data_IF_161132463617
#
_entry.id   IF_161132463617
#
_cell.length_a   1.000
_cell.length_b   1.000
_cell.length_c   1.000
_cell.angle_alpha   90.00
_cell.angle_beta   90.00
_cell.angle_gamma   90.00
#
_symmetry.space_group_name_H-M   'P 1'
#
loop_
_entity.id
_entity.type
_entity.pdbx_description
1 polymer ?
#
# COMPACT_ATOMS: atom_id res chain seq x y z
N UNK A 1 26.60 8.49 36.23
CA UNK A 1 25.72 7.48 35.41
C UNK A 1 26.45 6.23 35.69
N UNK A 2 26.01 5.22 36.54
CA UNK A 2 26.76 3.69 36.88
C UNK A 2 27.33 3.03 35.15
N UNK A 3 28.23 2.75 34.75
CA UNK A 3 28.28 1.84 34.35
C UNK A 3 27.38 0.45 33.47
N UNK A 4 26.66 0.01 34.96
CA UNK A 4 26.03 -1.02 34.80
C UNK A 4 24.62 -0.46 34.72
N UNK A 5 23.89 1.25 34.85
CA UNK A 5 22.72 1.38 34.68
C UNK A 5 22.65 1.41 32.65
N UNK A 6 24.09 1.94 32.79
CA UNK A 6 24.35 2.33 31.10
C UNK A 6 24.30 0.62 30.56
N UNK A 7 24.56 -0.28 30.86
CA UNK A 7 24.13 -1.52 30.01
C UNK A 7 23.07 -2.18 30.11
N UNK A 8 22.19 -1.68 31.30
CA UNK A 8 21.14 -2.52 32.00
C UNK A 8 19.80 -1.71 30.34
N UNK A 9 20.17 -0.25 30.46
CA UNK A 9 19.99 0.58 29.03
C UNK A 9 19.71 0.29 28.29
N UNK A 10 20.80 -0.20 27.37
CA UNK A 10 21.81 -0.96 26.34
C UNK A 10 21.19 -2.25 25.99
N UNK A 11 20.73 -3.25 27.34
CA UNK A 11 19.96 -4.47 26.94
C UNK A 11 18.64 -4.01 26.81
N UNK A 12 18.45 -3.25 27.40
CA UNK A 12 16.64 -3.10 26.93
C UNK A 12 16.45 -2.37 25.78
N UNK A 13 17.34 -1.53 25.45
CA UNK A 13 16.79 -0.69 23.99
C UNK A 13 17.53 -1.86 22.79
N UNK A 14 18.60 -2.93 23.08
CA UNK A 14 18.90 -4.00 22.11
C UNK A 14 17.44 -4.53 21.98
N UNK A 15 16.74 -5.28 23.22
CA UNK A 15 15.43 -5.98 22.91
C UNK A 15 14.18 -5.37 22.04
N UNK A 16 14.19 -3.82 22.53
CA UNK A 16 13.10 -3.38 22.20
C UNK A 16 13.55 -3.18 20.61
N UNK A 17 14.81 -2.94 19.95
CA UNK A 17 15.10 -3.13 18.59
C UNK A 17 14.94 -4.51 17.81
N UNK A 18 15.11 -5.39 18.71
CA UNK A 18 15.27 -6.52 18.24
C UNK A 18 13.36 -6.88 17.54
N UNK A 19 12.46 -6.41 18.02
CA UNK A 19 11.24 -6.13 17.40
C UNK A 19 10.61 -6.56 15.96
N UNK A 20 10.31 -7.48 15.45
CA UNK A 20 10.22 -7.97 13.67
C UNK A 20 9.29 -6.71 13.91
N UNK A 21 8.44 -6.25 14.66
CA UNK A 21 6.87 -5.43 14.25
C UNK A 21 7.76 -4.23 13.99
N UNK A 22 9.00 -3.96 14.08
CA UNK A 22 9.42 -2.16 13.77
C UNK A 22 10.17 -2.56 12.52
N UNK A 23 10.39 -3.47 11.96
CA UNK A 23 11.19 -3.40 10.47
C UNK A 23 9.75 -3.36 9.97
N UNK A 24 8.93 -4.19 9.79
CA UNK A 24 7.39 -4.33 9.07
C UNK A 24 6.96 -2.56 9.55
N UNK A 25 6.86 -2.33 10.32
CA UNK A 25 6.70 -0.71 9.99
C UNK A 25 7.23 0.21 9.21
N UNK A 26 9.09 -0.10 9.21
CA UNK A 26 9.65 0.94 8.76
C UNK A 26 9.10 0.09 7.01
N UNK A 27 9.32 -0.96 6.89
CA UNK A 27 9.07 -1.27 5.05
C UNK A 27 7.38 -1.12 4.85
N UNK A 28 6.48 -1.07 5.38
CA UNK A 28 5.57 -0.18 5.26
C UNK A 28 5.53 0.94 4.71
N UNK A 29 6.36 2.03 5.85
CA UNK A 29 6.40 3.30 5.01
C UNK A 29 6.89 3.32 3.89
N UNK A 30 8.05 2.65 3.96
CA UNK A 30 8.66 2.57 2.81
C UNK A 30 8.25 2.64 1.65
N UNK A 31 7.27 1.57 1.06
CA UNK A 31 5.97 1.28 0.13
C UNK A 31 5.03 2.51 0.04
N UNK A 32 4.81 3.07 1.09
CA UNK A 32 3.92 4.38 0.95
C UNK A 32 4.67 5.67 0.57
N UNK A 33 6.39 5.96 0.89
CA UNK A 33 7.03 6.75 0.24
C UNK A 33 7.33 5.95 -1.39
N UNK A 34 8.00 5.09 -1.53
CA UNK A 34 7.87 4.78 -3.11
C UNK A 34 6.87 4.93 -4.04
N UNK A 35 5.83 4.25 -3.53
CA UNK A 35 4.73 4.84 -4.12
C UNK A 35 4.35 6.46 -4.53
N UNK A 36 4.50 6.95 -3.31
CA UNK A 36 4.74 9.19 -4.01
C UNK A 36 5.34 9.23 -4.63
N UNK A 37 7.09 8.51 -4.58
CA UNK A 37 7.81 9.25 -4.95
C UNK A 37 8.10 8.69 -6.65
N UNK A 38 7.15 7.28 -7.13
CA UNK A 38 6.76 6.82 -8.36
C UNK A 38 5.75 7.44 -8.99
N UNK A 39 5.05 7.78 -8.49
CA UNK A 39 3.64 8.92 -9.16
C UNK A 39 4.21 10.56 -9.49
N UNK A 40 5.08 11.00 -8.43
CA UNK A 40 6.05 12.52 -9.12
C UNK A 40 6.64 11.92 -10.94
N UNK A 41 7.47 10.78 -10.46
CA UNK A 41 8.69 10.46 -11.35
C UNK A 41 7.32 10.42 -12.76
N UNK A 42 6.24 9.41 -12.38
CA UNK A 42 5.65 9.21 -13.05
C UNK A 42 5.05 10.30 -14.15
N UNK A 43 4.54 11.26 -13.51
CA UNK A 43 3.95 12.54 -14.02
C UNK A 43 5.29 13.03 -14.68
N UNK A 44 6.18 13.27 -14.38
CA UNK A 44 7.44 13.78 -15.19
C UNK A 44 7.90 13.13 -16.24
N UNK A 45 8.07 11.31 -16.16
CA UNK A 45 8.47 11.09 -17.07
C UNK A 45 7.15 10.97 -18.64
N UNK A 46 5.89 11.56 -18.29
CA UNK A 46 4.81 11.53 -19.32
C UNK A 46 4.93 13.05 -19.57
N UNK A 47 5.43 13.87 -19.19
CA UNK A 47 5.27 15.34 -19.60
C UNK A 47 6.28 15.51 -20.44
N UNK A 48 7.65 14.58 -19.78
CA UNK A 48 8.72 14.31 -21.45
C UNK A 48 8.86 13.47 -21.99
N UNK A 49 7.97 12.63 -22.12
CA UNK A 49 7.46 11.61 -23.00
C UNK A 49 6.55 12.06 -24.02
N UNK A 50 5.47 12.96 -24.06
CA UNK A 50 4.85 13.15 -24.59
C UNK A 50 5.23 14.32 -25.47
N UNK A 51 6.98 14.87 -25.35
CA UNK A 51 7.42 15.56 -26.60
C UNK A 51 7.79 14.50 -27.52
N UNK A 52 8.26 13.67 -26.80
CA UNK A 52 9.11 13.01 -27.86
C UNK A 52 8.23 11.64 -28.62
N UNK A 53 6.58 11.24 -28.45
CA UNK A 53 5.89 10.49 -28.41
C UNK A 53 4.40 10.49 -28.21
N UNK A 54 3.52 11.68 -28.49
CA UNK A 54 2.30 12.11 -28.19
C UNK A 54 1.37 11.23 -28.04
N UNK A 55 1.68 10.73 -29.43
CA UNK A 55 0.18 9.31 -29.86
C UNK A 55 -0.07 8.04 -29.00
N UNK A 56 1.69 7.62 -28.16
CA UNK A 56 1.39 6.82 -27.16
C UNK A 56 0.75 6.78 -26.08
N UNK A 57 -0.79 5.75 -25.89
CA UNK A 57 -1.87 5.99 -24.90
C UNK A 57 -1.45 4.85 -23.86
N UNK A 58 -0.73 4.42 -23.05
CA UNK A 58 -0.30 3.65 -22.03
C UNK A 58 -0.95 4.32 -20.75
N UNK A 59 -2.30 3.53 -19.93
CA UNK A 59 -2.96 3.96 -18.97
C UNK A 59 -2.32 3.31 -17.58
N UNK A 60 -1.57 2.11 -17.92
CA UNK A 60 -0.90 1.55 -16.86
C UNK A 60 0.08 2.11 -16.53
N UNK A 61 0.90 2.62 -15.33
CA UNK A 61 1.97 3.21 -15.19
C UNK A 61 3.25 2.33 -14.77
N UNK A 62 3.00 1.33 -14.37
CA UNK A 62 4.29 0.49 -14.65
C UNK A 62 4.24 -0.49 -15.77
N UNK A 63 3.22 -0.38 -16.94
CA UNK A 63 3.59 -0.49 -18.44
C UNK A 63 3.92 0.77 -19.47
N UNK A 64 3.82 1.64 -18.91
CA UNK A 64 3.79 2.74 -19.50
C UNK A 64 5.82 3.38 -19.19
N UNK A 65 6.08 2.98 -17.76
CA UNK A 65 7.70 3.25 -17.23
C UNK A 65 8.35 2.09 -18.37
N UNK A 66 7.56 1.04 -18.33
CA UNK A 66 8.78 -0.19 -18.71
C UNK A 66 8.79 -0.07 -20.31
N UNK A 67 7.76 0.83 -20.59
CA UNK A 67 7.41 1.27 -22.34
C UNK A 67 8.71 2.43 -22.83
N UNK A 68 8.71 3.50 -21.62
CA UNK A 68 9.70 4.55 -22.05
C UNK A 68 10.82 3.89 -21.57
N UNK A 69 11.25 3.29 -21.00
CA UNK A 69 12.84 2.33 -20.91
C UNK A 69 13.30 1.57 -22.02
N UNK A 70 12.54 1.31 -22.40
CA UNK A 70 13.14 -0.05 -23.90
C UNK A 70 12.33 0.43 -25.34
N UNK A 71 11.49 1.43 -25.06
CA UNK A 71 10.89 1.89 -26.89
C UNK A 71 11.92 3.26 -27.17
N UNK A 72 12.53 2.94 -28.42
CA UNK A 72 13.01 3.31 -29.50
C UNK A 72 12.11 3.67 -30.75
N UNK A 73 12.24 5.09 -30.63
CA UNK A 73 11.22 5.32 -32.03
C UNK A 73 11.80 5.43 -33.24
N UNK A 74 12.77 5.50 -33.41
CA UNK A 74 13.72 5.55 -34.63
C UNK A 74 14.23 4.59 -35.07
N UNK A 75 14.25 3.05 -34.33
CA UNK A 75 14.45 1.90 -34.68
C UNK A 75 13.30 1.54 -33.67
N UNK A 76 12.27 1.25 -34.06
CA UNK A 76 11.25 0.11 -33.01
C UNK A 76 11.56 -1.48 -33.12
N UNK A 77 11.89 -2.38 -32.02
CA UNK A 77 11.88 -3.79 -32.05
C UNK A 77 10.50 -4.14 -31.70
N UNK A 78 9.69 -4.27 -32.69
CA UNK A 78 8.45 -5.41 -32.40
C UNK A 78 7.96 -6.46 -31.95
N UNK A 79 9.47 -7.41 -31.63
CA UNK A 79 9.67 -8.97 -30.69
C UNK A 79 9.61 -8.42 -29.53
N UNK A 80 10.61 -7.62 -29.23
CA UNK A 80 10.85 -7.18 -27.86
C UNK A 80 9.65 -6.13 -27.31
N UNK A 81 9.13 -5.50 -27.69
CA UNK A 81 7.56 -4.74 -27.64
C UNK A 81 6.35 -5.99 -26.91
N UNK A 82 6.41 -7.04 -28.14
CA UNK A 82 5.65 -8.26 -28.23
C UNK A 82 5.77 -8.81 -26.89
N UNK A 83 6.71 -9.39 -26.37
CA UNK A 83 7.51 -9.82 -25.22
C UNK A 83 6.38 -9.39 -23.85
N UNK A 84 6.31 -8.12 -23.98
CA UNK A 84 6.02 -7.12 -22.79
C UNK A 84 4.36 -6.59 -23.17
N UNK A 85 3.81 -6.90 -23.70
CA UNK A 85 2.67 -5.99 -24.27
C UNK A 85 1.60 -6.96 -25.30
N UNK A 86 2.45 -7.84 -25.97
CA UNK A 86 1.99 -8.93 -27.00
C UNK A 86 2.09 -8.11 -28.33
N UNK A 87 1.45 -9.08 -29.15
CA UNK A 87 1.70 -9.16 -30.45
C UNK A 87 1.33 -7.98 -30.87
N UNK A 88 -0.06 -8.06 -31.02
CA UNK A 88 -1.36 -7.06 -30.94
C UNK A 88 -0.62 -5.14 -31.32
N UNK A 89 -0.47 -5.57 -30.13
CA UNK A 89 -0.22 -3.98 -29.33
C UNK A 89 1.29 -3.65 -29.52
N UNK A 90 2.29 -4.82 -29.59
CA UNK A 90 3.86 -4.18 -30.52
C UNK A 90 3.82 -3.62 -31.94
N UNK A 91 2.72 -3.85 -33.20
CA UNK A 91 2.23 -3.89 -33.82
C UNK A 91 1.49 -2.45 -34.07
N UNK A 92 0.94 -1.76 -33.21
CA UNK A 92 -0.06 -1.04 -33.02
C UNK A 92 0.93 0.33 -32.50
N UNK A 93 1.95 -0.03 -31.50
CA UNK A 93 3.01 1.00 -31.21
C UNK A 93 3.84 1.59 -32.33
N UNK A 94 4.74 0.46 -33.06
CA UNK A 94 5.25 0.33 -34.58
C UNK A 94 4.64 1.49 -35.27
N UNK A 95 3.22 0.74 -35.99
CA UNK A 95 2.44 1.67 -36.59
C UNK A 95 2.74 3.21 -35.94
N UNK A 96 2.14 3.62 -35.28
CA UNK A 96 2.36 4.69 -34.37
C UNK A 96 3.72 5.27 -34.42
N UNK A 97 4.64 4.84 -34.15
CA UNK A 97 6.11 5.41 -34.53
C UNK A 97 6.24 5.78 -35.90
N UNK A 98 5.22 5.35 -36.92
CA UNK A 98 5.77 5.94 -38.60
C UNK A 98 5.30 6.90 -38.63
N UNK A 99 3.92 7.04 -37.92
CA UNK A 99 3.00 8.39 -38.12
C UNK A 99 2.88 9.85 -37.24
N UNK A 100 4.20 8.95 -36.19
CA UNK A 100 4.23 10.46 -34.74
C UNK A 100 4.74 11.61 -35.35
N UNK A 101 3.93 12.83 -34.70
CA UNK A 101 4.60 14.14 -34.63
C UNK A 101 5.17 14.73 -33.76
N UNK A 102 5.78 13.33 -32.91
CA UNK A 102 6.65 13.48 -31.96
C UNK A 102 8.04 13.91 -32.23
N UNK A 103 8.43 15.12 -31.41
CA UNK A 103 10.22 15.23 -31.71
C UNK A 103 11.36 14.20 -32.13
N UNK A 104 12.01 14.18 -32.82
CA UNK A 104 13.09 13.38 -33.42
C UNK A 104 13.92 13.64 -31.99
N UNK A 105 14.38 13.12 -30.86
CA UNK A 105 15.22 13.26 -30.18
C UNK A 105 17.13 12.73 -30.60
N UNK A 106 17.76 13.96 -30.14
CA UNK A 106 18.97 13.07 -30.07
C UNK A 106 19.39 11.89 -29.69
N UNK A 107 20.64 10.98 -30.17
CA UNK A 107 20.59 9.89 -29.14
C UNK A 107 20.93 10.08 -27.41
N UNK A 108 21.61 11.19 -27.23
CA UNK A 108 21.67 11.42 -25.64
C UNK A 108 20.24 11.66 -25.15
N UNK A 109 19.86 12.67 -26.07
CA UNK A 109 18.23 13.00 -25.07
C UNK A 109 17.52 11.76 -25.23
N UNK A 110 17.22 10.58 -26.08
CA UNK A 110 17.09 9.36 -25.94
C UNK A 110 17.25 8.75 -24.50
N UNK A 111 18.21 8.67 -24.80
CA UNK A 111 19.01 8.02 -23.35
C UNK A 111 18.85 8.27 -22.34
N UNK A 112 18.94 9.41 -21.73
CA UNK A 112 18.35 10.42 -21.07
C UNK A 112 16.80 10.08 -20.32
N UNK A 113 15.72 10.11 -21.19
CA UNK A 113 14.36 8.98 -21.63
C UNK A 113 14.43 8.24 -20.96
N UNK A 114 15.03 7.47 -21.48
CA UNK A 114 14.88 5.77 -21.57
C UNK A 114 15.90 5.60 -20.08
N UNK A 115 16.79 6.00 -19.82
CA UNK A 115 17.41 5.96 -18.35
C UNK A 115 16.77 6.38 -17.43
N UNK A 116 15.77 7.30 -17.24
CA UNK A 116 14.70 7.77 -16.50
C UNK A 116 13.85 6.66 -16.18
N UNK A 117 12.80 6.11 -17.63
CA UNK A 117 12.35 4.76 -17.76
C UNK A 117 12.57 3.47 -17.03
N UNK A 118 14.09 3.50 -16.91
CA UNK A 118 14.14 2.37 -16.15
C UNK A 118 14.48 2.60 -15.10
N UNK A 119 14.75 3.80 -14.70
CA UNK A 119 14.80 3.70 -12.69
C UNK A 119 13.27 4.28 -12.64
N UNK A 120 12.25 4.71 -12.94
CA UNK A 120 10.82 4.35 -12.35
C UNK A 120 10.29 2.65 -12.28
N UNK A 121 10.61 2.14 -13.62
CA UNK A 121 10.41 0.33 -13.91
C UNK A 121 10.59 -0.13 -13.16
N UNK A 122 12.55 0.36 -12.50
CA UNK A 122 13.04 -0.57 -11.29
C UNK A 122 12.43 -0.13 -9.78
N UNK A 123 12.07 1.18 -9.47
CA UNK A 123 11.26 1.33 -8.28
C UNK A 123 9.90 0.77 -8.17
N UNK A 124 9.68 0.49 -9.31
CA UNK A 124 8.01 -0.23 -9.17
C UNK A 124 7.99 -1.34 -8.79
N UNK A 125 9.30 -2.20 -9.47
CA UNK A 125 9.89 -3.43 -9.05
C UNK A 125 10.08 -3.38 -7.77
N UNK A 126 10.61 -2.90 -7.35
CA UNK A 126 11.09 -2.78 -5.35
C UNK A 126 10.04 -2.31 -4.67
N UNK A 127 8.88 -1.74 -5.44
CA UNK A 127 8.41 -1.42 -4.31
C UNK A 127 7.16 -2.79 -4.27
N UNK A 128 6.83 -3.77 -5.44
CA UNK A 128 6.22 -4.79 -5.49
C UNK A 128 7.14 -5.51 -4.38
N UNK A 129 8.51 -5.90 -4.93
CA UNK A 129 9.02 -6.61 -3.82
C UNK A 129 8.65 -6.38 -2.24
N UNK A 130 9.03 -5.32 -1.88
CA UNK A 130 8.79 -4.57 -0.49
C UNK A 130 7.30 -4.60 -0.10
N UNK A 131 5.89 -4.56 -1.01
CA UNK A 131 5.23 -5.16 -0.33
C UNK A 131 4.91 -6.53 -0.04
N UNK A 132 5.14 -7.26 -1.33
CA UNK A 132 5.69 -8.84 -0.70
C UNK A 132 6.43 -9.36 0.52
N UNK A 133 7.05 -8.55 0.64
CA UNK A 133 8.11 -9.03 2.60
C UNK A 133 6.80 -8.56 3.53
N UNK A 134 6.50 -7.45 2.76
CA UNK A 134 5.04 -6.42 4.09
C UNK A 134 3.88 -7.51 4.19
N UNK A 135 3.63 -8.43 3.67
CA UNK A 135 2.53 -9.23 3.59
C UNK A 135 2.90 -10.38 4.35
N UNK A 136 3.82 -11.15 3.87
CA UNK A 136 4.96 -12.05 4.45
C UNK A 136 4.95 -11.87 5.75
N UNK A 137 5.72 -10.98 6.12
CA UNK A 137 6.23 -10.40 7.82
C UNK A 137 4.85 -10.05 8.96
N UNK A 138 3.49 -9.42 8.01
CA UNK A 138 2.34 -9.38 8.80
C UNK A 138 2.23 -10.58 8.84
N UNK A 139 1.70 -11.57 8.19
CA UNK A 139 1.32 -12.57 8.74
C UNK A 139 1.84 -13.48 9.69
N UNK A 140 3.25 -13.44 9.77
CA UNK A 140 3.94 -14.07 10.51
C UNK A 140 3.96 -13.34 12.31
N UNK A 141 3.49 -12.03 12.26
CA UNK A 141 3.95 -11.29 13.33
C UNK A 141 2.38 -10.99 13.98
N UNK A 142 1.36 -10.85 13.16
CA UNK A 142 -0.38 -10.68 13.16
C UNK A 142 -1.10 -11.86 12.43
N UNK A 143 -0.86 -12.85 12.69
CA UNK A 143 -1.56 -14.00 12.11
C UNK A 143 -3.07 -13.86 12.05
N UNK A 144 -3.88 -13.31 13.20
CA UNK A 144 -4.95 -12.97 13.21
C UNK A 144 -5.53 -11.97 12.47
N UNK A 145 -5.25 -10.90 12.69
CA UNK A 145 -5.40 -9.61 12.12
C UNK A 145 -5.25 -9.71 10.70
N UNK A 146 -4.39 -10.31 9.99
CA UNK A 146 -4.14 -10.74 8.85
C UNK A 146 -5.03 -11.84 7.79
N UNK A 147 -5.26 -12.62 9.13
CA UNK A 147 -6.72 -13.55 8.58
C UNK A 147 -7.91 -12.74 7.98
N UNK A 148 -8.20 -11.95 9.41
CA UNK A 148 -9.84 -11.39 9.53
C UNK A 148 -9.40 -10.07 8.66
N UNK A 149 -8.58 -9.25 8.11
CA UNK A 149 -8.33 -7.82 7.11
C UNK A 149 -7.36 -7.82 6.06
N UNK A 150 -6.83 -9.13 6.22
CA UNK A 150 -5.71 -9.01 5.19
C UNK A 150 -4.54 -8.74 5.61
N UNK A 151 -2.98 -8.90 5.23
CA UNK A 151 -1.63 -8.83 5.49
C UNK A 151 -1.45 -6.91 5.30
N UNK A 152 -1.88 -6.22 4.61
CA UNK A 152 -1.40 -5.64 3.75
C UNK A 152 -2.33 -4.05 4.98
N UNK A 153 -3.54 -4.39 5.95
CA UNK A 153 -4.01 -3.79 6.49
C UNK A 153 -3.96 -4.02 8.02
N UNK A 154 -3.12 -5.33 8.06
CA UNK A 154 -2.61 -5.27 9.39
C UNK A 154 -1.57 -4.70 9.64
N UNK A 155 -0.44 -4.69 8.35
CA UNK A 155 0.63 -3.78 8.60
C UNK A 155 0.19 -2.52 8.71
N UNK A 156 -0.52 -1.91 8.01
CA UNK A 156 -0.98 -0.57 8.30
C UNK A 156 -1.43 -0.22 9.32
N UNK A 157 -1.88 -1.09 10.37
CA UNK A 157 -2.89 -1.01 11.84
C UNK A 157 -1.83 -1.05 12.54
N UNK A 158 -0.68 -1.81 12.52
CA UNK A 158 0.59 -1.65 13.32
C UNK A 158 1.45 -0.36 12.96
N UNK A 159 1.50 -0.07 11.48
CA UNK A 159 2.30 1.14 11.71
C UNK A 159 1.63 2.49 12.40
N UNK A 160 0.48 2.81 12.03
CA UNK A 160 -0.17 3.88 12.35
C UNK A 160 -0.44 3.54 14.32
N UNK A 161 -0.74 2.24 15.10
CA UNK A 161 -0.42 2.30 16.44
C UNK A 161 0.75 2.94 16.61
N UNK A 162 2.05 2.17 16.04
CA UNK A 162 3.12 2.23 16.14
C UNK A 162 4.17 0.82 16.87
N UNK A 163 3.46 0.13 17.26
CA UNK A 163 4.05 -1.63 17.32
C UNK A 163 2.51 -2.22 17.88
N UNK A 164 2.74 -4.03 17.47
CA UNK A 164 1.98 -4.34 17.91
C UNK A 164 1.23 -4.43 18.80
N UNK A 165 2.46 -4.46 20.15
CA UNK A 165 2.09 -4.27 21.59
C UNK A 165 1.04 -3.53 21.59
N UNK A 166 1.26 -1.83 21.42
CA UNK A 166 0.35 -0.44 21.58
C UNK A 166 -1.20 -0.80 20.78
N UNK A 167 -1.34 -1.64 19.51
CA UNK A 167 -2.27 -1.64 18.72
C UNK A 167 -3.12 -3.21 19.90
N UNK A 168 -2.28 -3.85 20.32
CA UNK A 168 -3.23 -4.62 21.57
C UNK A 168 -3.73 -3.89 22.48
N UNK A 169 -3.03 -3.18 23.14
CA UNK A 169 -3.78 -2.07 24.22
C UNK A 169 -5.29 -1.39 23.73
N UNK A 170 -4.84 -1.14 22.35
CA UNK A 170 -6.44 0.01 21.68
C UNK A 170 -7.63 -0.57 22.11
N UNK A 171 -8.56 0.29 22.28
CA UNK A 171 -10.24 -0.37 22.20
C UNK A 171 -10.45 -0.12 21.15
N UNK A 172 -11.71 -0.95 20.80
CA UNK A 172 -12.38 -1.03 19.34
C UNK A 172 -12.67 0.65 18.93
N UNK A 173 -13.18 1.32 19.36
CA UNK A 173 -13.46 3.25 19.08
C UNK A 173 -12.22 3.48 18.74
N UNK A 174 -10.79 3.32 18.88
CA UNK A 174 -9.61 3.41 18.78
C UNK A 174 -9.49 3.15 17.77
N UNK A 175 -9.38 1.63 16.99
CA UNK A 175 -9.12 1.14 16.25
C UNK A 175 -10.05 1.53 14.87
N UNK A 176 -11.03 1.79 15.23
CA UNK A 176 -12.04 2.41 14.11
C UNK A 176 -11.78 3.64 13.40
N UNK A 177 -10.80 4.17 14.26
CA UNK A 177 -10.72 5.49 13.62
C UNK A 177 -9.01 5.97 13.72
N UNK A 178 -8.23 4.97 13.32
CA UNK A 178 -6.87 4.83 13.37
C UNK A 178 -6.46 5.25 11.66
N UNK A 179 -5.87 6.10 11.81
CA UNK A 179 -5.56 6.55 10.77
C UNK A 179 -6.67 8.09 9.90
N UNK A 180 -7.41 8.55 10.97
CA UNK A 180 -8.33 9.50 10.63
C UNK A 180 -8.49 10.83 11.71
N UNK A 181 -6.91 10.73 12.33
CA UNK A 181 -6.96 11.47 13.37
C UNK A 181 -7.03 12.85 13.54
N UNK A 182 -6.91 13.44 11.80
CA UNK A 182 -7.08 14.55 11.75
C UNK A 182 -8.71 15.31 11.09
N UNK A 183 -9.23 14.40 11.07
CA UNK A 183 -10.50 14.33 11.02
C UNK A 183 -11.83 14.48 12.37
N UNK A 184 -10.64 13.28 13.13
CA UNK A 184 -11.58 13.01 14.59
C UNK A 184 -11.25 14.10 15.70
N UNK A 185 -9.73 15.20 15.23
CA UNK A 185 -8.98 16.23 16.15
C UNK A 185 -9.51 17.67 15.92
N UNK A 186 -10.49 17.51 14.74
CA UNK A 186 -11.39 18.44 13.84
C UNK A 186 -12.45 18.31 14.66
N UNK A 187 -12.96 17.08 14.66
CA UNK A 187 -14.55 16.41 15.59
C UNK A 187 -14.38 17.33 16.91
N UNK A 188 -13.54 16.89 17.18
CA UNK A 188 -13.11 17.21 19.00
C UNK A 188 -13.15 19.14 19.65
N UNK A 189 -12.50 19.54 18.94
CA UNK A 189 -12.37 20.97 18.51
C UNK A 189 -13.29 21.84 17.89
N UNK A 190 -14.07 21.34 17.28
CA UNK A 190 -15.09 22.07 16.25
C UNK A 190 -16.89 21.77 15.99
N UNK A 191 -17.30 20.69 17.29
CA UNK A 191 -18.20 19.52 17.35
C UNK A 191 -18.71 19.35 16.18
N UNK A 192 -18.24 19.06 14.88
CA UNK A 192 -18.65 18.29 13.57
C UNK A 192 -18.99 17.30 13.58
N UNK A 193 -19.49 16.27 12.73
CA UNK A 193 -20.07 14.43 12.55
C UNK A 193 -18.59 14.45 12.88
N UNK A 194 -18.20 12.92 13.63
CA UNK A 194 -16.84 12.12 13.92
C UNK A 194 -17.10 11.42 12.85
N UNK A 195 -15.39 10.99 12.22
CA UNK A 195 -15.56 10.17 10.92
C UNK A 195 -16.12 9.08 11.30
N UNK A 196 -16.57 8.11 10.57
CA UNK A 196 -16.92 7.20 10.59
C UNK A 196 -15.97 5.69 10.72
N UNK A 197 -15.04 5.42 10.10
CA UNK A 197 -14.33 4.70 9.62
C UNK A 197 -12.38 5.80 9.64
N UNK A 198 -11.46 5.04 10.34
CA UNK A 198 -9.69 5.22 9.74
C UNK A 198 -9.49 4.52 8.78
N UNK A 199 -8.48 4.05 8.84
CA UNK A 199 -7.41 2.92 7.74
C UNK A 199 -8.18 1.45 7.58
N UNK A 200 -9.41 1.38 8.71
CA UNK A 200 -10.05 -0.31 8.14
C UNK A 200 -10.91 0.15 7.18
N UNK A 201 -11.11 1.41 6.78
CA UNK A 201 -12.36 1.61 5.38
C UNK A 201 -11.15 0.60 3.86
N UNK A 202 -10.14 0.66 4.26
CA UNK A 202 -9.49 -0.50 3.24
C UNK A 202 -10.39 -1.70 3.24
N UNK A 203 -10.56 -1.99 4.28
CA UNK A 203 -11.50 -3.68 3.83
C UNK A 203 -12.84 -3.49 3.02
N UNK A 204 -12.54 -4.61 2.30
CA UNK A 204 -13.76 -4.37 1.01
C UNK A 204 -14.99 -4.44 1.71
N UNK A 205 -15.46 -5.40 2.64
CA UNK A 205 -16.58 -5.42 3.22
C UNK A 205 -17.19 -3.74 3.77
N UNK A 206 -16.17 -3.12 4.00
CA UNK A 206 -16.54 -1.42 4.15
C UNK A 206 -16.54 -0.81 2.85
N UNK A 207 -15.70 -0.72 2.22
CA UNK A 207 -15.26 0.01 1.23
C UNK A 207 -16.45 -0.10 -0.04
N UNK A 208 -17.15 -1.31 -0.17
CA UNK A 208 -18.33 -1.78 -1.00
C UNK A 208 -19.28 -1.46 -0.56
N UNK A 209 -19.46 -1.46 0.67
CA UNK A 209 -20.92 -1.08 1.46
C UNK A 209 -21.54 0.37 1.61
N UNK A 210 -23.02 0.54 1.42
CA UNK A 210 -23.18 1.99 1.06
C UNK A 210 -23.15 2.63 2.16
N UNK A 211 -23.05 4.23 2.01
CA UNK A 211 -22.65 5.06 2.88
C UNK A 211 -23.15 5.12 4.48
N UNK A 212 -24.52 4.92 4.45
CA UNK A 212 -25.42 4.66 5.76
C UNK A 212 -25.30 3.00 7.00
N UNK A 213 -24.18 2.08 5.79
CA UNK A 213 -24.23 1.55 6.49
C UNK A 213 -22.78 1.17 6.92
N UNK A 214 -21.58 1.53 6.43
CA UNK A 214 -20.25 1.89 6.22
C UNK A 214 -20.02 1.81 7.76
N UNK A 215 -21.04 2.85 9.02
CA UNK A 215 -20.48 3.17 10.32
C UNK A 215 -20.62 1.92 10.95
N UNK A 216 -21.97 0.85 10.39
CA UNK A 216 -22.27 -0.16 11.49
C UNK A 216 -21.18 -1.19 11.29
N UNK A 217 -20.76 -1.14 10.04
CA UNK A 217 -19.52 -2.60 9.70
C UNK A 217 -18.51 -2.08 10.09
N UNK A 218 -17.87 -1.06 10.35
CA UNK A 218 -16.30 -0.72 10.49
C UNK A 218 -16.70 -1.22 12.07
N UNK A 219 -17.88 -0.72 13.22
CA UNK A 219 -17.80 -0.81 14.60
C UNK A 219 -17.60 -2.49 14.38
N UNK A 220 -18.35 -2.78 13.69
CA UNK A 220 -18.33 -4.82 13.56
C UNK A 220 -16.67 -5.35 13.48
N UNK A 221 -16.26 -4.44 12.51
CA UNK A 221 -14.73 -5.03 12.52
C UNK A 221 -13.87 -4.00 13.02
N UNK A 222 -13.83 -3.19 13.19
CA UNK A 222 -13.03 -2.80 14.75
C UNK A 222 -12.95 -3.66 15.88
N UNK A 223 -14.10 -4.29 16.37
CA UNK A 223 -14.36 -5.23 17.69
C UNK A 223 -13.95 -6.24 17.60
N UNK A 224 -13.89 -6.59 15.99
CA UNK A 224 -12.82 -8.65 15.89
C UNK A 224 -11.15 -7.77 16.26
N UNK A 225 -11.13 -6.89 14.91
CA UNK A 225 -9.58 -6.86 15.09
C UNK A 225 -9.32 -5.96 16.60
N UNK A 226 -9.50 -5.82 17.20
CA UNK A 226 -9.21 -5.00 18.86
C UNK A 226 -8.95 -6.67 19.85
N UNK A 227 -9.97 -7.74 19.51
CA UNK A 227 -9.56 -8.63 19.97
C UNK A 227 -8.46 -9.75 19.29
N UNK A 228 -8.72 -9.70 18.03
CA UNK A 228 -6.89 -9.93 17.22
C UNK A 228 -6.00 -9.85 17.71
N UNK A 229 -5.86 -8.52 17.61
CA UNK A 229 -4.50 -7.63 17.72
C UNK A 229 -3.96 -8.54 19.29
N UNK A 230 -5.15 -8.46 20.27
CA UNK A 230 -4.63 -9.02 21.92
C UNK A 230 -4.80 -9.96 21.52
N UNK A 231 -5.19 -10.93 20.83
CA UNK A 231 -4.70 -12.66 20.73
C UNK A 231 -3.21 -12.51 20.22
N UNK A 232 -3.22 -11.73 19.14
CA UNK A 232 -1.56 -12.03 18.64
C UNK A 232 -0.67 -11.58 19.55
N UNK A 233 -1.04 -10.61 20.47
CA UNK A 233 0.12 -10.12 21.35
C UNK A 233 0.17 -11.18 22.78
N UNK A 234 -0.67 -11.24 22.55
CA UNK A 234 -0.64 -11.29 24.59
C UNK A 234 -0.55 -13.49 24.26
N UNK A 235 -1.65 -13.81 23.70
CA UNK A 235 -1.94 -14.86 23.62
C UNK A 235 -1.30 -15.95 22.81
N UNK A 236 -0.53 -15.66 21.40
CA UNK A 236 -0.17 -16.24 20.68
C UNK A 236 -1.41 -17.03 19.84
N UNK A 237 -2.46 -17.66 20.20
CA UNK A 237 -3.34 -18.51 19.89
C UNK A 237 -3.89 -17.97 18.42
N UNK A 238 -4.44 -18.72 17.26
CA UNK A 238 -5.12 -18.47 16.45
C UNK A 238 -6.67 -18.81 16.58
N UNK A 239 -7.45 -17.70 16.50
CA UNK A 239 -8.65 -17.34 16.68
C UNK A 239 -9.17 -16.74 15.63
N UNK A 240 -8.58 -16.60 14.52
CA UNK A 240 -8.91 -15.78 13.25
C UNK A 240 -10.81 -16.03 12.73
N UNK A 241 -11.00 -17.54 12.85
CA UNK A 241 -11.45 -18.54 12.34
C UNK A 241 -12.89 -17.88 12.64
N UNK A 242 -13.21 -17.87 14.08
CA UNK A 242 -13.95 -18.24 14.64
C UNK A 242 -14.64 -16.49 14.71
N UNK A 243 -13.31 -15.92 14.97
CA UNK A 243 -13.51 -14.06 14.59
C UNK A 243 -14.40 -13.67 13.28
N UNK A 244 -14.46 -14.63 12.42
CA UNK A 244 -14.13 -14.23 11.11
C UNK A 244 -15.83 -14.69 10.84
N UNK A 245 -16.00 -15.94 11.38
CA UNK A 245 -17.47 -16.09 11.41
C UNK A 245 -18.16 -15.30 11.97
N UNK A 246 -17.77 -14.89 13.39
CA UNK A 246 -18.78 -13.84 14.12
C UNK A 246 -19.10 -12.42 13.47
N UNK A 247 -17.91 -11.89 12.85
CA UNK A 247 -17.59 -11.16 11.89
C UNK A 247 -18.46 -10.85 10.42
N UNK A 248 -18.85 -11.98 9.94
CA UNK A 248 -19.98 -12.36 8.42
C UNK A 248 -21.52 -12.59 9.27
N UNK A 249 -21.87 -12.86 10.16
CA UNK A 249 -22.83 -13.14 10.88
C UNK A 249 -23.06 -11.27 11.24
N UNK A 250 -22.34 -10.67 11.57
CA UNK A 250 -22.85 -9.08 12.12
C UNK A 250 -23.28 -9.17 10.80
N UNK A 251 -22.48 -8.67 10.02
CA UNK A 251 -22.66 -8.58 8.32
C UNK A 251 -24.20 -8.43 7.72
N UNK A 252 -23.98 -10.22 8.20
CA UNK A 252 -25.28 -10.50 7.03
C UNK A 252 -26.93 -10.01 7.95
N UNK A 253 -26.70 -9.61 9.42
CA UNK A 253 -27.17 -9.15 10.13
C UNK A 253 -27.80 -7.86 10.09
N UNK A 254 -26.27 -6.74 9.37
CA UNK A 254 -26.57 -5.26 9.32
C UNK A 254 -27.16 -5.02 8.01
N UNK A 255 -26.97 -6.29 6.95
CA UNK A 255 -27.72 -5.79 5.18
C UNK A 255 -29.16 -6.60 5.55
N UNK A 256 -29.28 -6.92 6.49
CA UNK A 256 -30.97 -7.42 6.63
C UNK A 256 -32.08 -6.35 7.14
N UNK A 257 -31.39 -5.66 8.06
CA UNK A 257 -31.85 -4.91 8.41
C UNK A 257 -31.77 -3.68 7.59
N UNK A 258 -32.27 -3.41 5.94
CA UNK A 258 -32.35 -2.44 5.29
C UNK A 258 -33.27 -2.03 5.06
#
# INVERSE_FOLDING_TARGET
MNVTEVDKVRSQLKKALEKRDLLLIQADRSVDELSKIANVMNERLREWYIVYFPEVIIKDNVKFARFASIFDKTRPDEKVLAEHFGEKKAGEFVSLAMRSMGSQLTQSDADALRAYGRKLDELYQLRIQLSSYVDLTANEIAPNISHLAGPQLAAKLITFAGSLEKLATFPASTVQVLGAEKALFKHLRKNCKPPKHGIIFLHQAIANAPKHLRGKISRALAAKLAIASKADFYSKNFIAEKLKKDFEERLRAINRSK
#
